data_IF_169526623093
#
_entry.id   IF_169526623093
#
_cell.length_a   1.000
_cell.length_b   1.000
_cell.length_c   1.000
_cell.angle_alpha   90.00
_cell.angle_beta   90.00
_cell.angle_gamma   90.00
#
_symmetry.space_group_name_H-M   'P 1'
#
loop_
_entity.id
_entity.type
_entity.pdbx_description
1 polymer ?
#
# COMPACT_ATOMS: atom_id res chain seq x y z
N UNK A 1 -12.82 28.62 24.61
CA UNK A 1 -12.32 27.08 23.70
C UNK A 1 -12.62 25.98 24.52
N UNK A 2 -13.04 25.05 23.80
CA UNK A 2 -12.82 23.97 24.46
C UNK A 2 -11.38 22.97 24.45
N UNK A 3 -10.92 22.52 24.84
CA UNK A 3 -9.29 22.59 25.24
C UNK A 3 -9.73 20.96 24.17
N UNK A 4 -9.12 20.97 23.04
CA UNK A 4 -9.10 19.39 22.42
C UNK A 4 -8.29 18.41 23.21
N UNK A 5 -9.26 17.33 23.29
CA UNK A 5 -8.83 16.28 23.99
C UNK A 5 -7.76 15.30 23.07
N UNK A 6 -6.73 14.63 23.12
CA UNK A 6 -5.56 13.71 22.46
C UNK A 6 -5.60 12.41 23.36
N UNK A 7 -5.52 11.48 22.50
CA UNK A 7 -4.81 10.13 22.78
C UNK A 7 -4.01 9.55 22.34
N UNK A 8 -3.40 8.55 22.87
CA UNK A 8 -1.67 8.03 21.59
C UNK A 8 -2.18 6.75 21.13
N UNK A 9 -1.65 6.97 20.05
CA UNK A 9 -1.54 5.28 19.53
C UNK A 9 -0.24 5.03 19.90
N UNK A 10 0.25 3.60 19.78
CA UNK A 10 0.95 3.31 18.93
C UNK A 10 1.56 2.36 17.69
N UNK A 11 2.27 3.04 17.01
CA UNK A 11 2.73 2.11 16.04
C UNK A 11 4.32 1.23 16.00
N UNK A 12 3.99 0.88 15.42
CA UNK A 12 5.47 -0.32 14.93
C UNK A 12 6.43 0.35 13.81
N UNK A 13 7.41 0.57 13.70
CA UNK A 13 8.62 1.02 13.08
C UNK A 13 9.76 0.30 12.62
N UNK A 14 10.53 0.33 11.50
CA UNK A 14 12.09 -0.13 11.80
C UNK A 14 12.75 -0.14 12.96
N UNK A 15 12.24 0.81 13.98
CA UNK A 15 13.04 1.00 15.13
C UNK A 15 12.66 0.81 16.25
N UNK A 16 11.50 0.21 16.45
CA UNK A 16 10.50 0.04 17.43
C UNK A 16 9.64 0.65 17.37
N UNK A 17 8.94 0.35 18.30
CA UNK A 17 7.27 1.63 18.89
C UNK A 17 7.58 3.08 19.34
N UNK A 18 6.48 3.22 18.73
CA UNK A 18 6.48 4.52 18.15
C UNK A 18 5.14 5.09 18.49
N UNK A 19 5.13 6.10 19.81
CA UNK A 19 4.10 6.73 20.11
C UNK A 19 3.46 8.11 18.86
N UNK A 20 2.17 7.69 18.55
CA UNK A 20 1.95 9.27 17.76
C UNK A 20 0.51 9.78 18.90
N UNK A 21 0.34 11.14 18.79
CA UNK A 21 -0.61 11.90 19.55
C UNK A 21 -1.57 11.90 18.22
N UNK A 22 -2.69 11.89 18.90
CA UNK A 22 -3.93 12.24 17.94
C UNK A 22 -5.24 12.63 18.75
N UNK A 23 -5.70 13.21 18.01
CA UNK A 23 -6.71 14.25 18.55
C UNK A 23 -8.23 13.37 18.50
N UNK A 24 -9.12 13.55 19.90
CA UNK A 24 -10.01 12.98 20.09
C UNK A 24 -11.62 13.43 19.21
N UNK A 25 -11.16 14.64 18.36
CA UNK A 25 -12.32 15.08 17.84
C UNK A 25 -12.96 14.42 16.69
N UNK A 26 -13.96 14.29 16.11
CA UNK A 26 -14.38 13.48 15.02
C UNK A 26 -13.53 14.11 13.90
N UNK A 27 -13.19 12.98 13.10
CA UNK A 27 -12.72 12.59 11.46
C UNK A 27 -13.18 14.14 10.83
N UNK A 28 -12.69 14.91 10.49
CA UNK A 28 -12.90 15.75 9.61
C UNK A 28 -12.04 15.42 7.63
N UNK A 29 -12.78 16.51 6.71
CA UNK A 29 -12.52 16.40 5.60
C UNK A 29 -11.35 17.11 5.48
N UNK A 30 -10.43 16.34 4.55
CA UNK A 30 -9.39 17.28 4.05
C UNK A 30 -9.20 18.32 3.64
N UNK A 31 -8.63 19.35 3.61
CA UNK A 31 -8.25 21.21 2.72
C UNK A 31 -7.56 20.02 1.71
N UNK A 32 -8.01 21.17 0.44
CA UNK A 32 -7.53 20.65 -0.73
C UNK A 32 -5.87 21.10 -1.23
N UNK A 33 -5.40 21.45 -0.09
CA UNK A 33 -3.93 21.28 0.18
C UNK A 33 -3.25 20.18 0.56
N UNK A 34 -4.32 19.50 1.54
CA UNK A 34 -4.12 18.25 2.44
C UNK A 34 -3.95 16.89 1.33
N UNK A 35 -5.02 16.93 1.08
CA UNK A 35 -5.08 15.86 -0.30
C UNK A 35 -5.86 15.91 -1.46
N UNK A 36 -4.66 16.61 -2.14
CA UNK A 36 -5.08 17.31 -3.60
C UNK A 36 -5.51 15.93 -4.69
N UNK A 37 -6.32 16.52 -5.80
CA UNK A 37 -6.45 15.92 -6.57
C UNK A 37 -5.56 16.25 -7.82
N UNK A 38 -4.41 15.26 -8.09
CA UNK A 38 -3.41 15.57 -9.18
C UNK A 38 -3.80 14.71 -10.71
N UNK A 39 -3.97 15.59 -11.79
CA UNK A 39 -4.29 14.82 -13.18
C UNK A 39 -2.72 14.30 -13.55
N UNK A 40 -2.77 13.27 -13.67
CA UNK A 40 -2.30 12.57 -14.94
C UNK A 40 -1.76 12.74 -16.18
N UNK A 41 -2.94 13.47 -16.85
CA UNK A 41 -3.18 13.66 -18.21
C UNK A 41 -1.91 13.99 -18.85
N UNK A 42 -0.73 14.33 -18.41
CA UNK A 42 0.39 14.67 -18.94
C UNK A 42 1.69 13.70 -18.47
N UNK A 43 1.16 12.90 -17.80
CA UNK A 43 2.02 11.73 -17.41
C UNK A 43 3.47 11.07 -18.90
N UNK A 44 3.09 11.22 -19.91
CA UNK A 44 3.04 10.89 -21.05
C UNK A 44 3.56 11.99 -21.97
N UNK A 45 3.52 13.19 -21.55
CA UNK A 45 3.77 14.49 -21.81
C UNK A 45 5.06 15.38 -22.45
N UNK A 46 5.18 16.33 -22.74
CA UNK A 46 6.78 16.99 -22.94
C UNK A 46 7.43 16.90 -21.55
N UNK A 47 8.80 16.72 -21.42
CA UNK A 47 9.61 17.02 -20.35
C UNK A 47 9.08 18.16 -19.18
N UNK A 48 8.38 19.54 -20.09
CA UNK A 48 7.99 20.55 -18.83
C UNK A 48 6.64 20.30 -18.39
N UNK A 49 6.15 19.82 -19.05
CA UNK A 49 4.82 19.37 -18.35
C UNK A 49 5.10 18.28 -17.57
N UNK A 50 5.40 17.28 -17.22
CA UNK A 50 6.47 16.20 -16.56
C UNK A 50 6.93 16.94 -15.34
N UNK A 51 7.60 18.07 -15.73
CA UNK A 51 8.25 19.31 -14.28
C UNK A 51 6.93 19.51 -13.88
N UNK A 52 5.97 20.34 -14.65
CA UNK A 52 4.71 20.52 -13.62
C UNK A 52 4.23 19.92 -12.85
N UNK A 53 3.42 18.51 -13.22
CA UNK A 53 3.22 17.35 -12.85
C UNK A 53 4.04 17.18 -11.47
N UNK A 54 5.26 17.04 -11.74
CA UNK A 54 6.30 16.53 -10.48
C UNK A 54 6.28 17.30 -9.23
N UNK A 55 6.43 18.91 -9.81
CA UNK A 55 5.93 20.30 -8.15
C UNK A 55 4.73 19.77 -7.70
N UNK A 56 3.64 19.26 -8.22
CA UNK A 56 2.29 19.23 -7.75
C UNK A 56 2.66 17.90 -6.82
N UNK A 57 2.75 16.69 -7.27
CA UNK A 57 3.17 15.91 -6.66
C UNK A 57 4.06 15.68 -5.53
N UNK A 58 5.64 17.02 -5.81
CA UNK A 58 6.46 17.24 -4.39
C UNK A 58 5.70 18.03 -3.43
N UNK A 59 4.87 18.63 -3.72
CA UNK A 59 4.21 19.79 -2.87
C UNK A 59 2.85 18.64 -2.10
N UNK A 60 2.38 17.77 -3.12
CA UNK A 60 1.43 17.05 -1.73
C UNK A 60 2.16 15.94 -0.99
N UNK A 61 3.33 15.32 -1.62
CA UNK A 61 4.37 14.18 -1.19
C UNK A 61 5.13 14.89 0.11
N UNK A 62 5.58 16.12 -0.04
CA UNK A 62 6.07 16.54 1.49
C UNK A 62 5.06 17.36 2.47
N UNK A 63 3.56 17.75 1.81
CA UNK A 63 2.60 17.53 3.21
C UNK A 63 1.99 16.74 3.87
N UNK A 64 1.25 15.86 3.42
CA UNK A 64 0.74 14.52 4.17
C UNK A 64 1.02 13.13 3.23
N UNK A 65 1.82 13.46 2.11
CA UNK A 65 2.14 12.09 1.35
C UNK A 65 0.80 11.72 0.77
N UNK A 66 0.03 12.25 1.03
CA UNK A 66 -1.39 11.41 0.41
C UNK A 66 -1.97 12.36 -0.33
N UNK A 67 -2.59 12.15 -2.07
CA UNK A 67 -2.92 12.36 -2.81
C UNK A 67 -4.16 11.54 -3.62
N UNK A 68 -5.42 12.21 -4.58
CA UNK A 68 -5.86 11.48 -5.36
C UNK A 68 -4.94 11.75 -6.71
N UNK A 69 -5.41 11.12 -7.54
CA UNK A 69 -4.97 10.77 -9.35
C UNK A 69 -6.25 10.86 -9.98
N UNK A 70 -6.09 11.03 -10.86
CA UNK A 70 -7.18 11.01 -12.09
C UNK A 70 -6.02 10.61 -13.46
N UNK A 71 -6.67 10.41 -14.43
CA UNK A 71 -6.64 10.47 -15.66
C UNK A 71 -5.01 9.60 -16.08
N UNK A 72 -5.40 8.33 -14.71
CA UNK A 72 -4.17 7.26 -14.63
C UNK A 72 -3.85 6.02 -15.62
N UNK A 73 -4.87 6.42 -16.49
CA UNK A 73 -4.81 5.66 -17.81
C UNK A 73 -4.89 4.19 -17.52
N UNK A 74 -5.24 3.51 -16.42
CA UNK A 74 -5.95 2.36 -16.14
C UNK A 74 -7.45 2.18 -16.79
N UNK A 75 -7.96 1.57 -17.50
CA UNK A 75 -9.60 1.38 -17.87
C UNK A 75 -10.17 1.07 -17.10
N UNK A 76 -11.54 1.13 -16.55
CA UNK A 76 -12.51 1.60 -15.79
C UNK A 76 -13.23 0.36 -15.70
N UNK A 77 -13.09 -0.48 -17.09
CA UNK A 77 -13.63 -1.92 -17.14
C UNK A 77 -12.31 -3.07 -16.46
N UNK A 78 -11.29 -2.45 -17.04
CA UNK A 78 -10.41 -3.74 -15.94
C UNK A 78 -10.94 -3.22 -14.34
N UNK A 79 -10.91 -2.34 -13.82
CA UNK A 79 -10.98 -2.04 -12.68
C UNK A 79 -12.23 -2.87 -11.56
N UNK A 80 -13.54 -2.37 -13.00
CA UNK A 80 -14.98 -2.97 -12.36
C UNK A 80 -14.87 -4.13 -12.67
N UNK A 81 -14.25 -5.24 -13.17
CA UNK A 81 -13.58 -6.47 -13.74
C UNK A 81 -13.10 -6.98 -12.55
N UNK A 82 -11.66 -6.50 -12.37
CA UNK A 82 -11.41 -6.66 -10.59
C UNK A 82 -12.14 -6.96 -9.60
N UNK A 83 -12.90 -5.85 -9.46
CA UNK A 83 -13.98 -5.52 -8.26
C UNK A 83 -14.55 -7.23 -8.42
N UNK A 84 -15.25 -7.29 -9.25
CA UNK A 84 -16.26 -9.03 -9.61
C UNK A 84 -15.48 -9.91 -9.42
N UNK A 85 -14.42 -9.62 -9.73
CA UNK A 85 -13.45 -10.93 -9.31
C UNK A 85 -13.13 -11.29 -7.94
N UNK A 86 -12.55 -9.94 -7.73
CA UNK A 86 -12.74 -9.81 -5.96
C UNK A 86 -13.55 -10.53 -4.93
N UNK A 87 -15.38 -9.57 -5.74
CA UNK A 87 -15.94 -10.19 -4.85
C UNK A 87 -16.56 -11.95 -5.21
N UNK A 88 -16.30 -11.98 -6.31
CA UNK A 88 -16.60 -13.48 -6.35
C UNK A 88 -15.52 -14.51 -5.78
N UNK A 89 -14.36 -13.87 -5.76
CA UNK A 89 -13.33 -15.00 -4.62
C UNK A 89 -13.83 -14.98 -2.85
N UNK A 90 -14.03 -13.27 -2.31
CA UNK A 90 -14.89 -13.01 -1.01
C UNK A 90 -15.94 -14.19 -0.73
N UNK A 91 -16.78 -14.25 -1.94
CA UNK A 91 -18.41 -15.09 -1.86
C UNK A 91 -18.14 -16.39 -1.50
N UNK A 92 -16.82 -17.17 -1.47
CA UNK A 92 -17.01 -18.69 -1.92
C UNK A 92 -17.48 -18.90 -0.42
N UNK A 93 -17.00 -20.02 -0.28
CA UNK A 93 -17.17 -20.93 1.20
C UNK A 93 -15.87 -20.71 1.45
N UNK A 94 -15.53 -21.08 3.22
CA UNK A 94 -14.07 -20.45 3.85
C UNK A 94 -13.05 -22.00 3.29
N UNK A 95 -13.52 -22.64 2.77
CA UNK A 95 -12.98 -24.08 2.92
C UNK A 95 -12.16 -23.54 1.47
N UNK A 96 -12.64 -23.20 0.36
CA UNK A 96 -12.34 -22.47 -0.62
C UNK A 96 -11.15 -21.66 -0.71
N UNK A 97 -11.51 -20.25 -0.38
CA UNK A 97 -10.68 -19.64 0.07
C UNK A 97 -9.54 -20.17 1.08
N UNK A 98 -9.58 -21.16 2.19
CA UNK A 98 -8.22 -21.30 2.64
C UNK A 98 -7.15 -22.57 1.71
N UNK A 99 -7.86 -23.04 0.52
CA UNK A 99 -7.03 -23.56 -0.19
C UNK A 99 -5.79 -22.89 -1.03
N UNK A 100 -5.42 -21.51 -0.43
CA UNK A 100 -4.42 -20.45 -1.05
C UNK A 100 -3.74 -19.89 0.70
N UNK A 101 -4.36 -20.63 1.91
CA UNK A 101 -3.74 -20.13 3.15
C UNK A 101 -2.31 -19.62 3.07
N UNK A 102 -1.95 -18.16 3.45
CA UNK A 102 -1.01 -17.22 3.63
C UNK A 102 -0.08 -18.11 4.49
N UNK A 103 -0.18 -18.75 5.14
CA UNK A 103 0.58 -19.16 6.67
C UNK A 103 1.29 -20.52 5.76
N UNK A 104 0.96 -21.62 5.03
CA UNK A 104 1.22 -22.60 4.54
C UNK A 104 1.69 -22.36 2.91
N UNK A 105 1.92 -20.66 3.15
CA UNK A 105 2.01 -20.28 1.53
C UNK A 105 3.68 -20.27 1.32
N UNK A 106 4.62 -20.82 0.38
CA UNK A 106 6.13 -20.77 0.36
C UNK A 106 6.00 -19.59 -0.30
N UNK A 107 5.09 -19.09 -1.47
CA UNK A 107 5.58 -18.10 -2.11
C UNK A 107 5.67 -16.54 -1.20
N UNK A 108 5.17 -16.56 -0.48
CA UNK A 108 4.42 -15.29 0.71
C UNK A 108 3.09 -14.50 -0.09
N UNK A 109 2.55 -15.56 -0.57
CA UNK A 109 1.21 -14.17 -0.97
C UNK A 109 -0.16 -15.67 -1.11
N UNK A 110 -1.48 -15.13 -1.08
CA UNK A 110 -2.63 -16.11 -0.63
C UNK A 110 -3.67 -15.43 0.05
N UNK A 111 -4.22 -15.99 0.46
CA UNK A 111 -5.56 -15.98 1.69
C UNK A 111 -5.04 -15.83 3.25
N UNK A 112 -5.60 -14.09 4.02
CA UNK A 112 -5.84 -14.00 5.15
C UNK A 112 -7.56 -14.01 5.54
N UNK A 113 -7.65 -14.57 6.56
CA UNK A 113 -8.95 -14.42 6.98
C UNK A 113 -9.51 -13.55 7.73
N UNK A 114 -10.43 -13.52 7.99
CA UNK A 114 -11.51 -12.26 8.90
C UNK A 114 -10.57 -12.15 10.57
N UNK A 115 -9.88 -11.03 10.50
CA UNK A 115 -9.30 -11.17 11.93
C UNK A 115 -8.08 -11.70 12.41
N UNK A 116 -7.40 -12.66 11.16
CA UNK A 116 -6.30 -13.24 11.26
C UNK A 116 -4.98 -12.00 11.31
N UNK A 117 -5.04 -11.16 11.02
CA UNK A 117 -4.30 -9.54 11.29
C UNK A 117 -4.53 -8.88 12.42
N UNK A 118 -3.48 -7.89 12.76
CA UNK A 118 -3.71 -6.88 13.49
C UNK A 118 -2.64 -6.23 13.47
N UNK A 119 -2.36 -5.40 12.63
CA UNK A 119 -1.60 -4.21 12.06
C UNK A 119 -0.72 -3.14 13.03
N UNK A 120 -1.84 -3.30 14.17
CA UNK A 120 -1.98 -2.28 15.10
C UNK A 120 -2.16 -3.11 16.79
N UNK A 121 -1.14 -3.45 17.15
CA UNK A 121 -1.49 -3.98 18.31
C UNK A 121 -2.51 -3.78 19.32
N UNK A 122 -2.31 -2.18 19.78
CA UNK A 122 -2.95 -1.54 20.47
C UNK A 122 -4.31 -1.03 20.14
N UNK A 123 -4.84 -1.84 18.96
CA UNK A 123 -6.21 -1.51 18.50
C UNK A 123 -6.70 -3.15 18.18
N UNK A 124 -7.85 -3.66 17.96
CA UNK A 124 -8.59 -4.35 17.08
C UNK A 124 -7.90 -5.40 16.53
N UNK A 125 -7.86 -6.35 16.43
CA UNK A 125 -7.39 -7.09 14.91
C UNK A 125 -8.36 -6.53 13.83
N UNK A 126 -7.70 -6.86 12.74
CA UNK A 126 -8.23 -6.23 11.53
C UNK A 126 -9.86 -7.00 11.02
N UNK A 127 -10.70 -5.89 11.04
CA UNK A 127 -11.70 -6.70 10.09
C UNK A 127 -11.71 -6.70 9.30
N UNK A 128 -10.49 -7.65 8.56
CA UNK A 128 -10.88 -7.65 6.90
C UNK A 128 -10.19 -8.89 6.53
N UNK A 129 -10.65 -9.42 5.20
CA UNK A 129 -9.86 -10.49 4.73
C UNK A 129 -9.38 -9.98 3.38
N UNK A 130 -7.94 -10.59 3.22
CA UNK A 130 -7.41 -10.29 2.19
C UNK A 130 -6.99 -11.46 1.11
N UNK A 131 -6.70 -11.14 -0.47
CA UNK A 131 -6.34 -12.15 -1.26
C UNK A 131 -4.84 -11.55 -1.69
N UNK A 132 -3.21 -12.14 -2.10
CA UNK A 132 -2.34 -11.65 -1.72
C UNK A 132 -1.69 -12.01 -2.77
N UNK A 133 -1.14 -11.08 -4.15
CA UNK A 133 -0.10 -11.87 -5.27
C UNK A 133 1.06 -10.58 -4.87
N UNK A 134 2.18 -11.33 -5.11
CA UNK A 134 3.41 -10.56 -4.86
C UNK A 134 4.01 -10.39 -6.65
N UNK A 135 4.94 -10.11 -6.36
CA UNK A 135 5.79 -9.76 -8.06
C UNK A 135 6.30 -11.20 -8.68
N UNK A 136 5.69 -11.14 -9.89
CA UNK A 136 6.47 -12.50 -10.38
C UNK A 136 6.74 -12.20 -11.96
N UNK A 137 8.17 -12.24 -12.33
CA UNK A 137 8.55 -11.81 -13.27
C UNK A 137 7.96 -12.44 -14.65
N UNK A 138 7.43 -13.96 -14.17
CA UNK A 138 6.41 -14.25 -15.88
C UNK A 138 4.85 -13.14 -15.98
N UNK A 139 4.56 -12.46 -15.16
CA UNK A 139 3.34 -11.66 -15.94
C UNK A 139 4.09 -9.90 -15.92
N UNK A 140 5.30 -9.72 -15.68
CA UNK A 140 6.41 -8.69 -16.13
C UNK A 140 6.69 -8.44 -17.50
N UNK A 141 6.16 -7.70 -18.34
CA UNK A 141 5.71 -7.32 -19.73
C UNK A 141 7.25 -6.78 -20.11
N UNK A 142 7.83 -6.50 -19.33
CA UNK A 142 9.03 -5.47 -19.32
C UNK A 142 10.44 -6.70 -18.86
N UNK A 143 10.09 -7.29 -18.11
CA UNK A 143 10.97 -7.76 -17.63
C UNK A 143 12.12 -8.67 -18.60
N UNK A 144 13.35 -8.24 -18.56
CA UNK A 144 14.57 -8.74 -19.73
C UNK A 144 15.57 -9.96 -18.78
N UNK A 145 15.28 -10.37 -17.97
CA UNK A 145 16.27 -11.35 -17.13
C UNK A 145 16.00 -12.67 -17.41
N UNK A 146 17.13 -13.69 -17.23
CA UNK A 146 17.11 -15.16 -17.04
C UNK A 146 15.40 -15.36 -16.11
N UNK A 147 14.89 -16.46 -16.66
CA UNK A 147 13.35 -16.05 -16.09
C UNK A 147 13.97 -17.52 -15.12
N UNK A 148 15.34 -18.19 -15.16
CA UNK A 148 15.96 -18.70 -13.69
C UNK A 148 16.38 -17.83 -12.97
N UNK A 149 16.43 -16.86 -13.42
CA UNK A 149 17.32 -15.61 -12.10
C UNK A 149 16.98 -15.69 -10.56
N UNK A 150 15.65 -15.78 -10.48
CA UNK A 150 15.01 -15.97 -9.78
C UNK A 150 14.95 -17.44 -8.77
N UNK A 151 15.61 -18.64 -9.08
CA UNK A 151 15.59 -19.66 -8.50
C UNK A 151 16.94 -19.68 -7.35
N UNK A 152 17.65 -18.82 -7.13
CA UNK A 152 18.78 -17.99 -6.13
C UNK A 152 17.92 -17.65 -4.80
N UNK A 153 16.32 -17.43 -4.64
CA UNK A 153 15.68 -17.68 -3.82
C UNK A 153 14.79 -18.86 -3.38
N UNK A 154 15.66 -20.12 -3.03
CA UNK A 154 15.59 -21.42 -2.71
C UNK A 154 13.90 -21.80 -2.64
N UNK A 155 12.94 -21.73 -3.43
CA UNK A 155 11.73 -22.19 -3.82
C UNK A 155 11.56 -23.05 -4.94
N UNK A 156 11.12 -24.46 -4.53
CA UNK A 156 11.00 -25.18 -6.14
C UNK A 156 10.12 -24.59 -6.95
N UNK A 157 10.18 -24.54 -8.40
CA UNK A 157 8.73 -24.21 -8.92
C UNK A 157 7.94 -24.77 -9.40
N UNK A 158 7.29 -25.90 -8.70
CA UNK A 158 6.24 -26.67 -7.79
C UNK A 158 4.99 -25.71 -7.64
N UNK A 159 5.70 -24.59 -6.38
CA UNK A 159 4.88 -23.62 -5.85
C UNK A 159 4.37 -22.44 -6.54
N UNK A 160 5.15 -21.86 -7.18
CA UNK A 160 5.04 -20.32 -8.65
C UNK A 160 3.79 -20.85 -8.58
N UNK A 161 2.68 -21.65 -8.80
CA UNK A 161 1.25 -21.22 -9.08
C UNK A 161 0.50 -21.63 -7.85
N UNK A 162 0.80 -21.73 -6.90
CA UNK A 162 0.02 -21.88 -5.67
C UNK A 162 -1.03 -21.49 -5.61
N UNK A 163 -1.16 -19.97 -5.39
CA UNK A 163 -2.14 -19.12 -5.94
C UNK A 163 -2.85 -19.59 -7.03
N UNK A 164 -2.89 -19.61 -7.79
CA UNK A 164 -3.18 -19.77 -9.44
C UNK A 164 -3.91 -21.02 -9.46
N UNK A 165 -3.48 -22.45 -8.94
CA UNK A 165 -3.56 -23.53 -8.21
C UNK A 165 -4.96 -23.38 -8.00
N UNK A 166 -4.82 -23.20 -7.10
CA UNK A 166 -5.98 -22.99 -5.56
C UNK A 166 -7.19 -22.55 -5.53
N UNK A 167 -7.40 -21.18 -7.22
CA UNK A 167 -7.97 -20.56 -7.31
C UNK A 167 -8.40 -20.86 -8.79
N UNK A 168 -8.70 -21.91 -9.44
CA UNK A 168 -8.23 -22.36 -10.65
C UNK A 168 -9.47 -22.62 -11.01
N UNK A 169 -10.65 -22.80 -10.33
CA UNK A 169 -12.20 -23.56 -10.48
C UNK A 169 -12.76 -21.52 -10.61
N UNK A 170 -12.23 -20.43 -10.05
CA UNK A 170 -12.74 -18.99 -10.76
C UNK A 170 -12.47 -18.95 -11.53
N UNK A 171 -13.34 -18.76 -12.66
CA UNK A 171 -13.25 -18.29 -14.43
C UNK A 171 -12.87 -16.92 -14.24
N UNK A 172 -11.62 -16.71 -15.34
CA UNK A 172 -11.15 -15.44 -15.76
C UNK A 172 -10.16 -14.89 -14.47
N UNK A 173 -10.30 -15.17 -12.98
CA UNK A 173 -9.89 -15.00 -12.10
C UNK A 173 -8.38 -14.35 -12.44
N UNK A 174 -7.35 -15.33 -12.84
CA UNK A 174 -6.03 -15.22 -12.90
C UNK A 174 -5.82 -14.17 -13.89
N UNK A 175 -6.64 -14.21 -15.01
CA UNK A 175 -6.49 -13.42 -16.45
C UNK A 175 -6.75 -11.91 -15.74
N UNK A 176 -7.68 -11.47 -15.39
CA UNK A 176 -8.18 -10.38 -14.92
C UNK A 176 -7.07 -9.46 -13.89
N UNK A 177 -7.02 -10.65 -13.08
CA UNK A 177 -5.87 -10.15 -11.77
C UNK A 177 -4.46 -9.64 -12.01
N UNK A 178 -3.84 -10.75 -13.00
CA UNK A 178 -2.83 -10.19 -13.88
C UNK A 178 -2.67 -9.27 -14.51
N UNK A 179 -3.83 -9.18 -15.17
CA UNK A 179 -4.03 -7.35 -16.04
C UNK A 179 -4.08 -6.68 -15.61
N UNK A 180 -4.40 -6.23 -14.28
CA UNK A 180 -4.67 -5.96 -13.30
C UNK A 180 -3.32 -4.80 -12.89
N UNK A 181 -2.79 -6.11 -12.10
CA UNK A 181 -1.47 -6.08 -11.26
C UNK A 181 -0.27 -5.32 -12.65
N UNK A 182 -0.40 -6.03 -13.84
CA UNK A 182 0.31 -5.63 -15.25
C UNK A 182 -0.36 -3.58 -15.27
N UNK A 183 -0.69 -3.61 -15.62
CA UNK A 183 -1.70 -1.71 -15.42
C UNK A 183 -0.98 -1.35 -14.24
N UNK A 184 -1.43 -1.71 -13.36
CA UNK A 184 -1.00 -0.73 -11.86
C UNK A 184 0.88 -1.18 -12.09
N UNK A 185 1.41 -1.87 -12.57
CA UNK A 185 2.94 -1.96 -12.51
C UNK A 185 3.38 -0.98 -13.50
N UNK A 186 2.58 -1.01 -14.72
CA UNK A 186 2.82 0.17 -15.21
C UNK A 186 3.11 1.73 -15.35
N UNK A 187 1.72 2.19 -14.70
CA UNK A 187 2.00 3.16 -13.97
C UNK A 187 3.09 3.52 -12.70
N UNK A 188 3.04 3.02 -12.01
CA UNK A 188 4.00 2.89 -10.85
C UNK A 188 5.37 3.30 -11.21
N UNK A 189 5.81 2.47 -12.62
CA UNK A 189 7.18 2.66 -12.54
C UNK A 189 7.27 4.25 -13.78
N UNK A 190 5.42 4.68 -13.97
CA UNK A 190 6.12 5.94 -14.58
C UNK A 190 6.32 7.06 -13.20
N UNK A 191 4.98 7.00 -12.67
CA UNK A 191 4.70 8.15 -10.94
C UNK A 191 5.96 7.60 -10.27
N UNK A 192 7.01 6.58 -10.32
CA UNK A 192 8.57 6.98 -9.87
C UNK A 192 9.45 7.83 -10.72
N UNK A 193 9.47 8.04 -11.89
CA UNK A 193 10.07 8.81 -12.69
C UNK A 193 9.63 10.20 -12.35
N UNK A 194 8.11 10.39 -12.13
CA UNK A 194 7.91 11.64 -11.41
C UNK A 194 8.24 12.12 -10.30
N UNK A 195 8.38 11.19 -9.03
CA UNK A 195 9.08 11.51 -8.13
C UNK A 195 10.56 11.46 -7.91
N UNK A 196 11.28 11.12 -8.65
CA UNK A 196 12.67 11.57 -9.19
C UNK A 196 12.53 13.02 -9.62
N UNK A 197 11.74 13.56 -10.32
CA UNK A 197 11.66 14.76 -10.98
C UNK A 197 11.54 15.64 -9.69
N UNK A 198 10.02 15.35 -8.96
CA UNK A 198 9.69 16.02 -7.44
C UNK A 198 10.82 16.20 -6.56
N UNK A 199 11.99 15.22 -6.45
CA UNK A 199 13.21 15.06 -5.39
C UNK A 199 13.99 16.12 -6.13
N UNK A 200 14.24 16.06 -7.71
CA UNK A 200 15.28 17.24 -8.15
C UNK A 200 16.12 16.33 -8.64
N UNK A 201 15.97 15.39 -8.94
CA UNK A 201 16.88 14.35 -9.99
C UNK A 201 16.42 14.14 -11.22
N UNK A 202 17.22 13.20 -11.80
CA UNK A 202 17.27 12.98 -13.17
C UNK A 202 15.68 12.35 -13.18
N UNK A 203 15.09 12.18 -14.64
CA UNK A 203 13.63 11.12 -14.46
C UNK A 203 13.92 10.08 -14.54
N UNK A 204 15.36 9.37 -14.88
CA UNK A 204 16.00 8.31 -15.31
C UNK A 204 16.31 7.69 -13.99
N UNK A 205 16.56 8.75 -12.57
CA UNK A 205 17.42 8.49 -11.37
C UNK A 205 17.11 6.78 -11.19
N UNK A 206 15.77 6.53 -10.86
CA UNK A 206 14.98 4.82 -10.47
C UNK A 206 15.64 3.95 -10.85
N UNK A 207 15.57 4.02 -12.71
CA UNK A 207 14.80 3.45 -13.51
C UNK A 207 15.94 2.28 -13.06
N UNK A 208 17.06 2.04 -12.79
CA UNK A 208 18.03 0.71 -12.64
C UNK A 208 17.71 -0.32 -11.53
N UNK A 209 16.73 0.57 -10.71
CA UNK A 209 16.08 -0.23 -9.02
C UNK A 209 14.87 -0.55 -9.07
N UNK A 210 14.03 -0.79 -10.45
CA UNK A 210 12.80 -0.91 -10.65
C UNK A 210 12.92 -2.30 -12.14
N UNK A 211 13.73 -2.78 -11.88
CA UNK A 211 13.75 -3.81 -12.98
C UNK A 211 13.15 -5.34 -12.52
N UNK A 212 13.28 -5.12 -11.50
CA UNK A 212 11.88 -6.74 -10.53
C UNK A 212 11.52 -6.20 -9.03
N UNK A 213 11.09 -4.67 -9.45
CA UNK A 213 10.62 -4.48 -8.43
C UNK A 213 9.71 -5.30 -7.36
N UNK A 214 9.67 -4.56 -5.59
CA UNK A 214 8.59 -5.19 -4.80
C UNK A 214 7.52 -4.33 -5.25
N UNK A 215 6.14 -5.79 -5.62
CA UNK A 215 5.07 -5.19 -6.68
C UNK A 215 3.59 -6.30 -6.38
N UNK A 216 3.45 -5.87 -5.02
CA UNK A 216 2.68 -6.80 -3.84
C UNK A 216 1.07 -6.06 -4.27
N UNK A 217 0.19 -7.00 -4.69
CA UNK A 217 -1.02 -6.75 -4.96
C UNK A 217 -2.42 -7.17 -3.75
N UNK A 218 -2.77 -6.23 -3.47
CA UNK A 218 -3.88 -7.24 -2.51
C UNK A 218 -5.45 -6.93 -3.13
N UNK A 219 -6.32 -7.89 -2.88
CA UNK A 219 -7.81 -7.34 -2.62
C UNK A 219 -7.94 -7.89 -1.08
N UNK A 220 -9.34 -6.62 -0.87
CA UNK A 220 -9.37 -6.84 0.50
C UNK A 220 -11.20 -6.54 0.49
N UNK A 221 -11.32 -7.64 1.54
CA UNK A 221 -13.18 -7.12 1.89
C UNK A 221 -13.16 -6.97 2.94
N UNK A 222 -13.61 -6.00 3.34
CA UNK A 222 -14.04 -5.74 5.48
C UNK A 222 -15.78 -5.83 5.16
N UNK A 223 -16.29 -7.03 5.87
CA UNK A 223 -17.39 -7.62 6.01
C UNK A 223 -18.08 -6.01 6.38
N UNK A 224 -19.40 -6.38 6.63
CA UNK A 224 -20.68 -5.19 6.94
C UNK A 224 -20.25 -5.64 8.30
N UNK A 225 -20.69 -4.71 8.80
CA UNK A 225 -20.93 -4.59 10.49
C UNK A 225 -22.86 -4.45 10.53
N UNK A 226 -23.03 -5.81 11.53
CA UNK A 226 -25.15 -5.21 11.39
C UNK A 226 -24.99 -4.46 12.50
N UNK A 227 -26.24 -3.15 12.53
CA UNK A 227 -26.43 -2.56 13.59
C UNK A 227 -26.45 -3.43 15.10
N UNK A 228 -26.85 -4.64 15.35
CA UNK A 228 -26.61 -5.19 16.74
C UNK A 228 -25.27 -5.66 17.29
N UNK A 229 -24.34 -5.27 16.42
CA UNK A 229 -23.04 -5.63 16.69
C UNK A 229 -22.14 -4.47 17.55
N UNK A 230 -23.08 -3.17 17.95
CA UNK A 230 -22.65 -2.24 18.34
C UNK A 230 -22.13 -2.37 20.08
N UNK A 231 -22.20 -3.23 20.38
CA UNK A 231 -21.52 -3.51 21.34
C UNK A 231 -20.04 -4.31 21.73
N UNK A 232 -19.87 -4.47 20.05
CA UNK A 232 -18.42 -5.26 20.13
C UNK A 232 -17.12 -3.78 19.94
N UNK A 233 -16.33 -4.38 21.25
CA UNK A 233 -15.13 -3.84 21.49
C UNK A 233 -14.34 -3.53 19.98
N UNK A 234 -14.81 -3.44 18.84
CA UNK A 234 -14.40 -3.50 17.70
C UNK A 234 -14.12 -1.92 16.91
N UNK A 235 -12.80 -1.65 16.88
CA UNK A 235 -12.31 -0.18 16.55
C UNK A 235 -12.34 0.18 15.08
N UNK A 236 -11.35 -0.89 14.15
CA UNK A 236 -10.88 -0.73 13.06
C UNK A 236 -11.09 -1.92 12.24
N UNK A 237 -10.96 -1.38 10.71
CA UNK A 237 -11.13 -2.64 9.99
C UNK A 237 -9.69 -2.60 9.52
N UNK A 238 -8.81 -1.77 9.23
CA UNK A 238 -7.38 -2.22 9.18
C UNK A 238 -6.47 -1.25 10.38
N UNK A 239 -5.94 -1.33 11.71
CA UNK A 239 -5.92 -0.60 12.18
C UNK A 239 -4.85 0.44 11.43
N UNK A 240 -4.09 1.60 12.97
CA UNK A 240 -3.49 2.68 12.55
C UNK A 240 -2.30 2.02 12.00
N UNK A 241 -1.48 2.42 10.62
CA UNK A 241 -0.09 2.06 10.52
C UNK A 241 0.17 3.09 9.36
N UNK A 242 1.82 2.61 8.78
CA UNK A 242 2.31 3.34 7.71
C UNK A 242 2.78 1.98 6.45
N UNK A 243 2.61 2.46 5.31
CA UNK A 243 3.13 1.42 4.74
C UNK A 243 4.67 1.43 4.42
N UNK A 244 5.10 -0.04 4.01
CA UNK A 244 6.85 0.24 4.16
C UNK A 244 7.51 0.42 2.88
N UNK A 245 6.95 0.45 1.82
CA UNK A 245 7.05 0.19 0.25
C UNK A 245 7.55 1.96 -0.19
N UNK A 246 7.98 2.28 -1.35
CA UNK A 246 8.19 3.17 -1.70
C UNK A 246 6.64 4.32 -1.86
N UNK A 247 5.42 3.43 -2.45
CA UNK A 247 4.12 3.79 -2.44
C UNK A 247 3.32 3.05 -2.38
N UNK A 248 1.93 3.50 -2.55
CA UNK A 248 1.25 2.69 -2.84
C UNK A 248 0.10 3.61 -3.84
N UNK A 249 -0.50 2.33 -4.81
CA UNK A 249 -1.87 3.15 -5.63
C UNK A 249 -2.57 2.14 -5.02
N UNK A 250 -4.34 2.76 -4.78
CA UNK A 250 -5.29 2.60 -3.88
C UNK A 250 -6.41 2.56 -4.49
N UNK A 251 -6.88 1.60 -5.13
CA UNK A 251 -8.34 1.72 -5.42
C UNK A 251 -9.19 1.53 -4.44
N UNK A 252 -10.26 2.01 -4.33
CA UNK A 252 -11.96 2.16 -3.35
C UNK A 252 -12.77 1.82 -3.54
N UNK A 253 -14.29 1.20 -3.61
CA UNK A 253 -15.42 1.13 -3.60
C UNK A 253 -15.82 2.98 -2.89
N UNK A 254 -17.07 3.33 -3.14
CA UNK A 254 -17.80 4.03 -2.40
C UNK A 254 -17.98 3.73 -1.09
N UNK A 255 -17.79 3.02 -0.55
CA UNK A 255 -18.34 2.77 1.06
C UNK A 255 -17.71 3.32 2.07
N UNK A 256 -16.06 4.57 1.85
CA UNK A 256 -15.27 5.15 2.63
C UNK A 256 -15.33 4.43 3.76
N UNK A 257 -14.41 4.99 4.71
CA UNK A 257 -13.66 4.54 5.78
C UNK A 257 -12.36 5.39 5.73
N UNK A 258 -11.87 5.10 4.71
CA UNK A 258 -10.23 5.28 5.06
C UNK A 258 -9.73 6.67 5.23
N UNK A 259 -8.48 6.67 6.53
CA UNK A 259 -8.62 8.08 7.34
C UNK A 259 -7.09 8.29 7.64
N UNK A 260 -6.83 9.49 6.79
CA UNK A 260 -5.55 9.71 7.16
C UNK A 260 -4.86 10.90 8.16
N UNK A 261 -3.76 10.66 9.12
CA UNK A 261 -3.78 11.24 10.49
C UNK A 261 -2.82 12.62 10.07
N UNK A 262 -3.36 13.91 9.97
CA UNK A 262 -2.54 15.20 9.65
C UNK A 262 -1.42 15.78 10.39
N UNK A 263 -0.92 16.08 10.22
CA UNK A 263 0.13 16.76 10.94
C UNK A 263 -0.24 18.27 12.09
N UNK A 264 -1.73 18.02 12.33
CA UNK A 264 -2.19 18.86 13.65
C UNK A 264 -2.89 17.58 14.42
N UNK A 265 -2.53 16.09 13.99
CA UNK A 265 -2.90 15.10 14.74
C UNK A 265 -4.37 15.32 15.08
N UNK A 266 -5.10 15.22 13.36
CA UNK A 266 -6.35 15.03 12.99
C UNK A 266 -6.71 13.96 12.27
N UNK A 267 -7.46 13.35 12.12
CA UNK A 267 -8.02 12.15 11.32
C UNK A 267 -8.84 13.04 10.26
N UNK A 268 -8.09 12.88 8.82
CA UNK A 268 -8.93 13.26 7.63
C UNK A 268 -9.54 12.20 7.30
N UNK A 269 -10.79 12.55 6.76
CA UNK A 269 -11.60 11.85 6.34
C UNK A 269 -11.30 11.33 4.29
N UNK A 270 -10.95 10.65 4.00
CA UNK A 270 -10.18 10.59 2.48
C UNK A 270 -11.19 9.23 1.55
N UNK A 271 -12.38 10.34 1.41
CA UNK A 271 -13.58 10.21 0.87
C UNK A 271 -13.18 9.49 -0.58
N UNK A 272 -13.94 8.35 -0.80
CA UNK A 272 -13.78 8.36 -2.29
C UNK A 272 -14.19 8.73 -3.08
N UNK A 273 -13.42 8.92 -4.36
CA UNK A 273 -14.05 10.19 -5.64
C UNK A 273 -13.92 9.31 -7.07
N UNK A 274 -14.55 8.87 -7.97
CA UNK A 274 -14.93 8.16 -8.99
C UNK A 274 -14.03 8.44 -9.83
N UNK A 275 -13.34 7.13 -10.81
CA UNK A 275 -12.37 7.72 -11.76
C UNK A 275 -10.96 8.06 -11.34
N UNK A 276 -10.55 7.94 -9.84
CA UNK A 276 -9.39 8.03 -9.00
C UNK A 276 -9.01 7.08 -8.56
N UNK A 277 -7.39 6.86 -8.41
CA UNK A 277 -6.54 6.20 -7.38
C UNK A 277 -6.10 7.27 -6.37
N UNK A 278 -6.06 6.34 -4.88
CA UNK A 278 -5.01 6.92 -3.80
C UNK A 278 -3.96 7.03 -3.70
N UNK A 279 -2.84 7.40 -3.84
CA UNK A 279 -1.59 7.69 -3.63
C UNK A 279 -1.13 8.01 -2.37
N UNK A 280 -0.30 6.99 -1.99
CA UNK A 280 0.25 7.61 -0.80
C UNK A 280 1.70 6.98 -0.74
N UNK A 281 2.28 7.96 0.08
CA UNK A 281 4.08 7.64 0.21
C UNK A 281 4.60 6.82 1.31
N UNK A 282 5.52 5.36 0.83
CA UNK A 282 5.67 4.47 2.09
C UNK A 282 6.94 5.30 2.53
N UNK A 283 7.27 4.26 3.37
CA UNK A 283 8.72 4.48 4.58
C UNK A 283 9.55 4.80 3.99
N UNK A 284 10.16 3.72 2.65
CA UNK A 284 11.17 2.95 2.39
C UNK A 284 11.07 4.73 1.76
N UNK A 285 10.60 5.26 0.71
CA UNK A 285 11.03 6.61 -0.07
C UNK A 285 10.92 8.03 0.74
N UNK A 286 9.52 7.56 1.92
CA UNK A 286 10.19 8.87 2.70
C UNK A 286 11.98 8.77 3.31
N UNK A 287 12.05 7.58 3.88
CA UNK A 287 13.86 7.06 4.16
C UNK A 287 14.73 7.56 2.88
N UNK A 288 14.14 7.41 1.59
CA UNK A 288 15.47 8.18 0.32
C UNK A 288 15.32 9.59 0.32
N UNK A 289 14.03 10.05 0.23
CA UNK A 289 13.86 11.68 0.73
C UNK A 289 14.71 12.42 1.78
N UNK A 290 15.17 11.60 2.57
CA UNK A 290 15.52 12.58 3.95
C UNK A 290 14.38 13.12 4.90
N UNK A 291 13.38 12.56 4.68
CA UNK A 291 11.90 13.02 5.75
C UNK A 291 11.70 14.05 4.75
N UNK A 292 12.16 14.71 3.74
CA UNK A 292 11.25 15.18 3.04
C UNK A 292 9.75 15.16 2.72
N UNK A 293 9.56 13.95 2.11
CA UNK A 293 8.21 12.85 1.64
C UNK A 293 7.83 12.42 2.82
N UNK A 294 6.66 12.23 3.48
CA UNK A 294 5.82 12.06 4.62
C UNK A 294 4.77 10.71 4.14
N UNK A 295 5.56 9.59 4.58
CA UNK A 295 5.19 8.11 5.21
C UNK A 295 4.06 8.87 6.62
N UNK A 296 2.88 8.94 6.06
CA UNK A 296 1.39 9.17 6.84
C UNK A 296 0.80 7.73 7.55
N UNK A 297 0.29 8.15 8.68
CA UNK A 297 -0.38 7.11 9.46
C UNK A 297 -1.93 6.87 8.55
N UNK A 298 -2.08 6.47 8.68
CA UNK A 298 -3.97 5.85 8.08
C UNK A 298 -3.89 4.53 8.46
N UNK A 299 -5.90 4.59 8.75
CA UNK A 299 -6.70 3.87 9.19
C UNK A 299 -7.72 3.30 8.46
N UNK A 300 -8.54 2.19 8.19
CA UNK A 300 -9.45 2.15 7.67
C UNK A 300 -11.03 1.90 9.30
N UNK A 301 -11.76 2.78 9.07
CA UNK A 301 -12.69 2.60 10.19
C UNK A 301 -13.73 2.13 9.59
N UNK A 302 -14.22 1.14 9.17
CA UNK A 302 -15.43 0.70 8.88
C UNK A 302 -16.48 -0.15 9.88
N UNK A 303 -17.32 0.57 9.98
CA UNK A 303 -18.71 0.38 10.80
C UNK A 303 -20.01 0.96 10.26
N UNK A 304 -19.89 0.30 8.62
CA UNK A 304 -20.90 0.05 7.49
C UNK A 304 -21.77 -1.21 7.45
N UNK A 305 -22.75 -0.84 7.51
CA UNK A 305 -23.57 -2.22 7.34
C UNK A 305 -23.37 -3.04 6.01
N UNK A 306 -22.84 -2.20 5.15
CA UNK A 306 -22.69 -3.19 4.01
C UNK A 306 -20.79 -3.48 3.80
N UNK A 307 -20.76 -4.57 2.69
CA UNK A 307 -18.89 -4.60 2.91
C UNK A 307 -18.54 -4.11 1.62
N UNK A 308 -17.35 -3.28 2.25
CA UNK A 308 -16.64 -2.20 1.82
C UNK A 308 -15.27 -3.30 1.03
N UNK A 309 -14.70 -3.16 -0.63
CA UNK A 309 -13.75 -3.37 -1.10
C UNK A 309 -12.54 -2.02 -1.54
N UNK A 310 -11.69 -2.43 -1.42
CA UNK A 310 -10.51 -2.07 -2.25
C UNK A 310 -9.12 -3.02 -2.38
N UNK A 311 -8.40 -2.38 -3.28
CA UNK A 311 -7.48 -3.30 -4.23
C UNK A 311 -6.16 -2.05 -4.43
N UNK A 312 -5.13 -2.18 -2.84
CA UNK A 312 -3.79 -1.64 -3.05
C UNK A 312 -2.83 -2.35 -3.73
N UNK A 313 -2.27 -1.61 -4.46
CA UNK A 313 -0.67 -2.23 -5.28
C UNK A 313 0.64 -1.30 -4.24
N UNK A 314 1.27 -1.42 -3.72
CA UNK A 314 2.20 -1.28 -3.12
C UNK A 314 3.45 -1.75 -4.27
N UNK A 315 4.19 -0.23 -4.36
CA UNK A 315 6.01 -0.19 -5.50
C UNK A 315 6.79 -0.25 -4.30
N UNK A 316 7.62 -1.18 -4.62
CA UNK A 316 9.08 -0.56 -3.97
C UNK A 316 9.42 -0.89 -5.26
N UNK A 317 11.47 -0.67 -4.32
CA UNK A 317 12.49 -0.99 -5.35
C UNK A 317 12.69 -2.77 -5.29
N UNK A 318 13.82 -3.06 -6.58
CA UNK A 318 14.40 -4.73 -6.26
C UNK A 318 14.95 -5.04 -4.84
N UNK A 319 14.38 -5.60 -4.60
CA UNK A 319 14.27 -6.29 -3.08
C UNK A 319 15.62 -6.35 -2.44
N UNK A 320 16.86 -6.40 -3.15
CA UNK A 320 18.32 -6.88 -2.76
C UNK A 320 18.65 -5.77 -3.20
N UNK A 321 18.49 -4.61 -3.86
CA UNK A 321 19.14 -3.63 -4.27
C UNK A 321 19.51 -2.22 -2.89
N UNK A 322 20.93 -2.31 -2.67
CA UNK A 322 21.02 -1.36 -1.36
C UNK A 322 20.91 -0.18 -1.99
N UNK A 323 19.96 0.93 -1.29
CA UNK A 323 19.92 2.70 -1.73
C UNK A 323 20.29 2.98 -0.41
N UNK A 324 21.08 4.65 -0.38
CA UNK A 324 21.27 5.55 0.05
C UNK A 324 20.04 6.85 -0.05
N UNK A 325 19.86 7.32 0.69
CA UNK A 325 19.24 8.70 0.39
C UNK A 325 19.73 9.47 -0.35
N UNK A 326 18.93 9.98 -1.34
CA UNK A 326 19.22 10.84 -2.22
C UNK A 326 19.87 11.80 -2.77
N UNK A 327 20.97 12.00 -3.45
CA UNK A 327 21.99 12.92 -3.13
C UNK A 327 21.21 14.47 -3.61
N UNK A 328 20.17 14.61 -3.86
CA UNK A 328 19.79 16.04 -4.15
C UNK A 328 19.03 16.13 -2.54
N UNK A 329 18.80 15.86 -2.05
CA UNK A 329 17.89 16.06 -0.51
C UNK A 329 19.07 15.48 0.56
N UNK A 330 20.15 16.29 0.05
CA UNK A 330 21.86 16.35 1.36
C UNK A 330 22.59 17.06 0.84
N UNK A 331 22.89 18.26 1.79
CA UNK A 331 23.93 19.42 1.77
C UNK A 331 24.53 19.65 3.07
N UNK A 332 25.23 20.49 3.41
CA UNK A 332 25.79 20.82 4.63
C UNK A 332 25.18 21.25 5.38
N UNK A 333 23.67 21.57 5.69
CA UNK A 333 22.88 21.88 6.69
C UNK A 333 22.13 20.73 6.50
N UNK A 334 21.76 19.96 5.76
CA UNK A 334 20.51 18.39 6.02
C UNK A 334 21.78 17.32 5.51
N UNK A 335 22.13 16.60 6.48
CA UNK A 335 23.54 15.67 6.29
C UNK A 335 22.17 13.83 6.44
N UNK A 336 22.54 13.22 5.49
CA UNK A 336 22.16 12.10 5.65
C UNK A 336 21.68 11.66 6.86
N UNK A 337 20.15 11.41 6.93
CA UNK A 337 19.54 10.82 8.54
C UNK A 337 19.32 9.22 8.14
N UNK A 338 19.68 8.83 7.24
CA UNK A 338 19.90 6.82 7.24
C UNK A 338 21.22 7.00 6.57
N UNK A 339 21.81 5.54 6.62
CA UNK A 339 22.29 4.77 6.52
C UNK A 339 21.91 4.13 5.09
N UNK A 340 22.71 3.77 4.57
CA UNK A 340 22.49 2.58 2.85
C UNK A 340 22.10 1.22 3.37
N UNK A 341 20.69 0.95 2.83
CA UNK A 341 19.80 -0.22 2.96
C UNK A 341 18.86 -0.58 1.98
N UNK A 342 18.94 -2.15 1.93
CA UNK A 342 17.86 -2.75 0.84
C UNK A 342 16.65 -2.84 0.89
N UNK A 343 15.59 -2.74 -0.03
CA UNK A 343 14.62 -2.33 -0.19
C UNK A 343 13.79 -3.31 0.86
N UNK A 344 13.88 -4.91 0.37
CA UNK A 344 14.07 -5.95 1.11
C UNK A 344 14.27 -6.26 2.68
N UNK A 345 15.28 -5.50 3.11
CA UNK A 345 15.88 -5.40 4.21
C UNK A 345 14.93 -4.98 4.98
N UNK A 346 14.57 -3.64 4.35
CA UNK A 346 13.70 -2.47 5.32
C UNK A 346 12.80 -3.04 5.45
N UNK A 347 11.81 -3.69 4.55
CA UNK A 347 10.87 -3.85 4.49
C UNK A 347 10.68 -5.22 5.58
N UNK A 348 11.66 -6.19 5.32
CA UNK A 348 11.63 -7.04 6.53
C UNK A 348 11.98 -6.77 7.97
N UNK A 349 12.50 -5.42 8.32
CA UNK A 349 12.96 -5.33 9.55
C UNK A 349 11.30 -4.75 9.69
N UNK A 350 10.82 -3.95 9.02
CA UNK A 350 9.46 -2.74 9.39
C UNK A 350 8.12 -4.33 9.71
N UNK A 351 8.37 -5.38 8.85
CA UNK A 351 7.81 -6.38 8.70
C UNK A 351 7.68 -7.35 10.34
N UNK A 352 8.59 -7.66 10.23
CA UNK A 352 9.01 -8.32 11.29
C UNK A 352 8.77 -7.82 12.47
N UNK A 353 9.16 -6.76 12.98
CA UNK A 353 8.35 -6.14 13.63
C UNK A 353 6.78 -6.07 14.51
N UNK A 354 6.12 -5.94 13.14
CA UNK A 354 4.89 -5.79 13.09
C UNK A 354 4.14 -7.05 13.47
N UNK A 355 5.04 -8.17 12.66
CA UNK A 355 4.06 -9.92 13.59
C UNK A 355 4.89 -10.84 14.10
N UNK A 356 6.47 -10.88 14.33
CA UNK A 356 6.62 -11.50 15.17
C UNK A 356 6.33 -11.23 16.71
N UNK A 357 5.39 -10.54 16.88
CA UNK A 357 4.01 -10.20 18.17
C UNK A 357 2.99 -10.52 18.01
N UNK A 358 2.44 -11.31 16.87
CA UNK A 358 1.14 -11.43 16.99
C UNK A 358 0.85 -12.31 17.08
N UNK A 359 2.08 -13.66 17.34
CA UNK A 359 2.66 -15.20 17.29
C UNK A 359 3.22 -15.33 18.85
N UNK A 360 3.57 -14.10 19.13
CA UNK A 360 4.12 -14.19 20.79
C UNK A 360 2.43 -14.55 22.04
N UNK A 361 1.73 -14.40 21.04
CA UNK A 361 0.41 -14.56 22.50
C UNK A 361 -0.23 -16.27 21.81
N UNK A 362 0.19 -17.02 20.71
CA UNK A 362 -0.07 -18.31 20.63
C UNK A 362 0.16 -19.75 21.53
N UNK A 363 1.12 -18.77 22.61
CA UNK A 363 1.57 -19.83 23.78
C UNK A 363 0.49 -19.69 24.83
N UNK A 364 -1.18 -20.37 24.82
CA UNK A 364 -1.18 -20.75 25.77
C UNK A 364 -2.82 -21.66 25.86
#
# INVERSE_FOLDING_TARGET
MATQTHREIELLSATGAVLRRVSTAPPRLPTDDEIPIIDLESIDGTFDERNILASRVKAASENTGFFYVRNHGIPEELIQNSLSQAKAFFDQQLNEKMKIDFRTSTVSAGYHGVGSTQVNRSETRDLKETFSMRYDSRFDPTFTGPKSTLEQHNKSCDDDDYVWKGTSHLPGFREVTVSFWQSRLALARKLVRIFALALGEREDYFDGVITHPGADALYIHYPGIPDVATDSDIDVGIGSHTDFQCFTLLWQDNSGGLQVLSAQDEWLDARPIEGTLVVNIGDFLQRLSNNRFKSTVHRVYNHQPDSRYSMPFFFGFNPETVCRVVPSCVDDEHPPLYEPISCGEDFQVSFGYSYMSADANEKY
#
